data_IF_767109770347
#
_entry.id   IF_767109770347
#
_cell.length_a   1.000
_cell.length_b   1.000
_cell.length_c   1.000
_cell.angle_alpha   90.00
_cell.angle_beta   90.00
_cell.angle_gamma   90.00
#
_symmetry.space_group_name_H-M   'P 1'
#
loop_
_entity.id
_entity.type
_entity.pdbx_description
1 polymer ?
#
# COMPACT_ATOMS: atom_id res chain seq x y z
N UNK A 1 -27.25 20.95 24.99
CA UNK A 1 -26.63 21.54 25.69
C UNK A 1 -25.11 20.51 26.51
N UNK A 2 -24.38 20.29 25.12
CA UNK A 2 -22.83 20.36 25.91
C UNK A 2 -21.83 19.67 24.57
N UNK A 3 -21.69 20.39 23.76
CA UNK A 3 -20.56 21.16 23.37
C UNK A 3 -19.31 20.80 24.27
N UNK A 4 -17.87 20.15 23.66
CA UNK A 4 -17.02 20.50 24.37
C UNK A 4 -16.15 19.18 25.07
N UNK A 5 -14.95 18.41 24.84
CA UNK A 5 -14.12 17.73 25.25
C UNK A 5 -13.89 16.77 24.17
N UNK A 6 -13.24 17.05 22.47
CA UNK A 6 -12.00 16.72 21.71
C UNK A 6 -11.55 17.83 21.43
N UNK A 7 -11.41 19.09 21.62
CA UNK A 7 -9.87 20.03 21.37
C UNK A 7 -9.03 19.87 22.17
N UNK A 8 -7.85 18.89 22.04
CA UNK A 8 -6.70 18.70 22.04
C UNK A 8 -6.12 17.15 21.75
N UNK A 9 -5.68 17.38 20.32
CA UNK A 9 -4.80 16.91 19.97
C UNK A 9 -4.37 17.12 18.44
N UNK A 10 -3.41 18.01 18.07
CA UNK A 10 -2.94 18.35 16.77
C UNK A 10 -2.63 17.30 15.61
N UNK A 11 -3.61 16.54 15.49
CA UNK A 11 -3.08 15.59 14.28
C UNK A 11 -2.95 15.87 13.03
N UNK A 12 -2.02 17.00 13.20
CA UNK A 12 -1.50 17.68 11.61
C UNK A 12 -1.40 16.70 10.35
N UNK A 13 -1.05 16.00 10.63
CA UNK A 13 -0.37 14.78 9.51
C UNK A 13 -0.48 13.71 9.56
N UNK A 14 -1.86 12.95 8.60
CA UNK A 14 -2.13 11.64 8.63
C UNK A 14 -1.18 11.20 7.38
N UNK A 15 -0.51 10.37 7.60
CA UNK A 15 0.31 9.16 6.44
C UNK A 15 -0.02 8.01 7.51
N UNK A 16 -1.10 7.09 6.44
CA UNK A 16 -1.91 5.93 6.79
C UNK A 16 -0.89 5.03 6.09
N UNK A 17 -0.57 3.54 6.80
CA UNK A 17 -0.02 2.89 6.28
C UNK A 17 -1.52 1.52 6.04
N UNK A 18 -1.56 1.44 4.66
CA UNK A 18 -2.69 0.18 4.53
C UNK A 18 -2.59 -0.56 3.27
N UNK A 19 -2.40 -1.76 2.98
CA UNK A 19 -2.91 -2.37 1.89
C UNK A 19 -4.35 -1.54 1.25
N UNK A 20 -4.38 -0.30 0.38
CA UNK A 20 -5.59 0.54 0.17
C UNK A 20 -5.48 0.44 -1.28
N UNK A 21 -6.44 0.02 -1.82
CA UNK A 21 -7.61 1.10 -1.94
C UNK A 21 -8.69 0.54 -2.76
N UNK A 22 -10.08 0.14 -3.00
CA UNK A 22 -11.07 -0.27 -3.41
C UNK A 22 -12.56 0.13 -4.03
N UNK A 23 -13.00 0.54 -2.87
CA UNK A 23 -14.28 0.89 -2.79
C UNK A 23 -14.31 2.38 -2.80
N UNK A 24 -14.71 2.91 -3.73
CA UNK A 24 -14.37 4.18 -3.67
C UNK A 24 -15.37 4.96 -4.18
N UNK A 25 -16.55 4.26 -3.72
CA UNK A 25 -18.02 5.48 -3.83
C UNK A 25 -18.24 5.78 -2.37
N UNK A 26 -17.71 5.29 -1.20
CA UNK A 26 -18.06 6.17 -0.09
C UNK A 26 -17.38 5.72 1.31
N UNK A 27 -16.24 5.18 0.51
CA UNK A 27 -15.40 4.56 2.34
C UNK A 27 -13.86 5.75 2.54
N UNK A 28 -14.77 6.52 3.31
CA UNK A 28 -13.97 7.42 3.97
C UNK A 28 -12.90 6.56 4.99
N UNK A 29 -11.57 7.62 5.32
CA UNK A 29 -11.03 6.33 6.33
C UNK A 29 -11.88 6.14 7.97
N UNK A 30 -13.04 6.80 8.24
CA UNK A 30 -13.95 6.41 9.26
C UNK A 30 -14.72 5.14 8.92
N UNK A 31 -14.75 4.81 7.78
CA UNK A 31 -15.75 3.69 6.99
C UNK A 31 -15.00 2.46 7.08
N UNK A 32 -13.23 2.99 7.01
CA UNK A 32 -12.58 1.70 7.42
C UNK A 32 -12.69 1.42 8.73
N UNK A 33 -13.02 2.02 9.85
CA UNK A 33 -13.10 1.75 11.43
C UNK A 33 -13.71 1.19 11.41
N UNK A 34 -14.82 0.50 10.47
CA UNK A 34 -16.51 0.30 10.91
C UNK A 34 -16.31 -1.18 10.15
N UNK A 35 -15.51 -2.01 9.68
CA UNK A 35 -15.06 -2.96 9.29
C UNK A 35 -14.82 -4.00 9.99
N UNK A 36 -16.08 -5.25 10.35
CA UNK A 36 -15.24 -6.35 11.18
C UNK A 36 -14.00 -6.78 10.71
N UNK A 37 -12.97 -7.06 11.02
CA UNK A 37 -11.92 -7.86 10.88
C UNK A 37 -11.74 -9.32 11.51
N UNK A 38 -12.34 -9.58 12.12
CA UNK A 38 -12.33 -11.25 12.88
C UNK A 38 -12.78 -12.19 12.58
N UNK A 39 -12.51 -12.25 11.30
CA UNK A 39 -13.16 -12.87 10.20
C UNK A 39 -12.14 -13.47 8.90
N UNK A 40 -12.56 -14.60 8.10
CA UNK A 40 -11.75 -14.72 7.13
C UNK A 40 -11.97 -13.42 6.06
N UNK A 41 -11.22 -13.33 5.47
CA UNK A 41 -11.25 -12.24 3.94
C UNK A 41 -12.18 -12.40 3.07
N UNK A 42 -13.46 -12.15 2.80
CA UNK A 42 -14.26 -12.26 2.23
C UNK A 42 -13.95 -12.29 1.03
N UNK A 43 -14.60 -12.79 -0.54
CA UNK A 43 -14.36 -12.99 -1.58
C UNK A 43 -14.33 -11.40 -2.26
N UNK A 44 -15.41 -10.74 -1.60
CA UNK A 44 -15.45 -9.67 -2.00
C UNK A 44 -16.04 -8.25 -1.39
N UNK A 45 -16.13 -7.15 -1.52
CA UNK A 45 -16.14 -5.87 -0.66
C UNK A 45 -15.20 -5.37 -0.37
N UNK A 46 -15.66 -4.40 0.77
CA UNK A 46 -14.22 -3.21 1.02
C UNK A 46 -13.39 -3.67 1.75
N UNK A 47 -13.56 -5.35 2.63
CA UNK A 47 -12.28 -5.79 3.30
C UNK A 47 -11.32 -6.81 2.39
N UNK A 48 -12.06 -7.29 1.35
CA UNK A 48 -11.03 -7.77 0.17
C UNK A 48 -10.33 -7.17 -0.80
N UNK A 49 -10.98 -6.21 -1.23
CA UNK A 49 -10.80 -5.03 -1.82
C UNK A 49 -9.82 -3.92 -1.05
N UNK A 50 -9.34 -4.16 0.61
CA UNK A 50 -8.27 -3.12 0.80
C UNK A 50 -6.81 -4.22 1.09
N UNK A 51 -7.36 -5.78 1.25
CA UNK A 51 -5.90 -6.35 1.26
C UNK A 51 -5.66 -6.95 -0.19
N UNK A 52 -6.37 -6.58 -1.59
CA UNK A 52 -6.17 -7.27 -2.52
C UNK A 52 -5.99 -6.30 -3.75
N UNK A 53 -6.64 -5.31 -4.08
CA UNK A 53 -6.31 -4.00 -4.86
C UNK A 53 -4.94 -3.50 -4.86
N UNK A 54 -4.65 -3.43 -6.25
CA UNK A 54 -3.07 -3.15 -6.75
C UNK A 54 -3.30 -1.41 -7.47
N UNK A 55 -2.35 -0.83 -7.20
CA UNK A 55 -2.42 0.53 -8.58
C UNK A 55 -1.38 -0.23 -9.79
N UNK A 56 -2.50 0.60 -10.68
CA UNK A 56 -1.63 0.61 -12.17
C UNK A 56 -2.06 1.52 -12.94
N UNK A 57 -1.09 2.07 -14.30
CA UNK A 57 -1.01 2.95 -14.99
C UNK A 57 -2.34 2.93 -15.71
N UNK A 58 -3.42 3.15 -15.07
CA UNK A 58 -5.08 3.77 -15.27
C UNK A 58 -5.32 4.76 -15.12
N UNK A 59 -6.10 5.66 -15.54
CA UNK A 59 -6.88 6.79 -14.78
C UNK A 59 -7.77 6.70 -13.85
N UNK A 60 -8.52 5.41 -13.35
CA UNK A 60 -9.37 5.00 -12.81
C UNK A 60 -9.57 3.73 -11.98
N UNK A 61 -10.61 2.68 -12.74
CA UNK A 61 -10.75 1.64 -12.03
C UNK A 61 -10.21 0.17 -13.24
N UNK A 62 -9.76 -1.28 -13.34
CA UNK A 62 -9.88 -2.20 -14.22
C UNK A 62 -9.50 -3.38 -13.66
N UNK A 63 -10.29 -4.29 -13.60
CA UNK A 63 -10.46 -5.53 -13.18
C UNK A 63 -8.64 -6.18 -12.81
N UNK A 64 -8.76 -6.82 -11.62
CA UNK A 64 -7.50 -7.57 -11.02
C UNK A 64 -7.36 -8.23 -11.85
N UNK A 65 -6.31 -8.84 -12.11
CA UNK A 65 -5.98 -10.19 -12.87
C UNK A 65 -5.66 -11.09 -11.75
N UNK A 66 -5.59 -10.77 -10.17
CA UNK A 66 -5.06 -11.79 -8.91
C UNK A 66 -6.85 -12.04 -8.97
N UNK A 67 -7.93 -12.37 -9.61
CA UNK A 67 -8.82 -12.83 -8.87
C UNK A 67 -10.15 -11.96 -8.12
N UNK A 68 -9.19 -10.93 -6.95
CA UNK A 68 -9.44 -10.42 -6.31
C UNK A 68 -9.10 -8.97 -6.04
N UNK A 69 -10.19 -8.04 -5.53
CA UNK A 69 -9.93 -6.71 -5.80
C UNK A 69 -9.62 -5.96 -7.15
N UNK A 70 -9.45 -4.84 -7.12
CA UNK A 70 -9.58 -4.25 -8.51
C UNK A 70 -7.97 -3.75 -8.54
N UNK A 71 -8.06 -3.09 -9.83
CA UNK A 71 -6.86 -2.15 -10.16
C UNK A 71 -7.37 -0.82 -10.13
N UNK A 72 -6.25 0.01 -9.81
CA UNK A 72 -6.93 1.26 -9.41
C UNK A 72 -5.59 2.42 -9.86
N UNK A 73 -6.41 3.52 -10.63
CA UNK A 73 -5.10 4.54 -11.22
C UNK A 73 -5.02 5.97 -10.41
N UNK A 74 -4.33 6.60 -10.98
CA UNK A 74 -3.85 8.34 -10.27
C UNK A 74 -5.18 8.63 -9.91
N UNK A 75 -6.10 9.31 -11.09
CA UNK A 75 -7.37 9.37 -10.31
C UNK A 75 -7.91 9.12 -9.01
N UNK A 76 -8.02 8.13 -8.80
CA UNK A 76 -8.97 7.12 -7.91
C UNK A 76 -7.71 7.94 -6.94
N UNK A 77 -6.51 7.03 -7.01
CA UNK A 77 -5.69 7.60 -5.56
C UNK A 77 -5.77 9.09 -5.41
N UNK A 78 -5.08 10.24 -6.09
CA UNK A 78 -5.89 11.56 -5.59
C UNK A 78 -7.12 11.78 -5.06
N UNK A 79 -8.33 11.83 -5.78
CA UNK A 79 -9.39 11.65 -4.95
C UNK A 79 -9.26 11.41 -3.60
N UNK A 80 -9.17 9.83 -3.25
CA UNK A 80 -8.98 8.94 -2.15
C UNK A 80 -7.98 10.17 -1.21
N UNK A 81 -7.28 10.52 -1.42
CA UNK A 81 -6.43 11.56 -0.75
C UNK A 81 -7.08 13.11 -0.45
N UNK A 82 -7.28 13.45 -1.05
CA UNK A 82 -8.27 14.76 -1.51
C UNK A 82 -9.54 14.49 -0.34
N UNK A 83 -9.88 13.45 -0.43
CA UNK A 83 -11.52 13.62 -0.06
C UNK A 83 -10.93 13.23 2.02
N UNK A 84 -10.03 12.54 2.09
CA UNK A 84 -9.26 12.28 3.40
C UNK A 84 -7.94 13.05 4.25
N UNK A 85 -8.29 14.23 3.67
CA UNK A 85 -6.93 15.18 3.98
C UNK A 85 -5.63 14.41 3.74
N UNK A 86 -5.23 13.69 3.04
CA UNK A 86 -3.84 12.40 3.14
C UNK A 86 -3.06 13.07 2.00
N UNK A 87 -1.63 13.20 2.39
CA UNK A 87 -0.80 13.20 1.51
C UNK A 87 0.13 11.96 1.18
N UNK A 88 0.14 11.31 1.45
CA UNK A 88 0.23 9.59 1.07
C UNK A 88 -0.46 9.00 1.33
N UNK A 89 -0.54 7.29 0.68
CA UNK A 89 -0.97 6.09 0.82
C UNK A 89 0.44 5.43 0.41
N UNK A 90 0.86 4.62 2.02
CA UNK A 90 1.56 4.08 1.85
C UNK A 90 0.89 2.52 1.64
N UNK A 91 1.58 1.75 0.63
CA UNK A 91 1.18 0.09 0.82
C UNK A 91 2.30 -1.03 0.50
N UNK A 92 1.79 -1.85 0.81
CA UNK A 92 2.55 -3.26 0.24
C UNK A 92 2.41 -4.04 -1.37
N UNK A 93 2.09 -5.58 -0.81
CA UNK A 93 1.63 -6.36 -1.41
C UNK A 93 2.05 -6.68 -3.14
N UNK A 94 2.66 -5.71 -4.26
CA UNK A 94 3.63 -5.98 -4.80
C UNK A 94 4.87 -5.59 -5.22
N UNK A 95 5.13 -7.03 -5.83
CA UNK A 95 6.91 -7.05 -5.70
C UNK A 95 7.31 -5.82 -6.34
N UNK A 96 7.96 -5.14 -5.75
CA UNK A 96 8.82 -4.10 -6.38
C UNK A 96 10.08 -4.35 -6.65
N UNK A 97 10.98 -4.04 -7.49
CA UNK A 97 12.37 -4.67 -7.65
C UNK A 97 13.55 -4.24 -7.00
N UNK A 98 13.52 -2.82 -6.57
CA UNK A 98 13.69 -0.97 -6.18
C UNK A 98 13.81 -1.38 -4.60
N UNK A 99 12.79 -2.23 -4.09
CA UNK A 99 12.29 -2.33 -2.62
C UNK A 99 11.46 -1.34 -2.41
N UNK A 100 11.40 -0.05 -3.23
CA UNK A 100 10.33 1.01 -2.97
C UNK A 100 9.83 1.38 -4.23
N UNK A 101 8.57 2.02 -4.64
CA UNK A 101 8.13 2.55 -6.30
C UNK A 101 7.10 3.69 -5.49
N UNK A 102 7.42 4.98 -6.16
CA UNK A 102 5.81 5.98 -6.17
C UNK A 102 5.31 5.56 -7.26
N UNK A 103 3.87 5.06 -7.29
CA UNK A 103 3.27 4.84 -8.66
C UNK A 103 3.00 5.74 -9.41
N UNK A 104 2.57 6.98 -9.03
CA UNK A 104 1.76 7.76 -10.36
C UNK A 104 2.83 9.23 -10.06
N UNK A 105 2.75 10.23 -10.93
CA UNK A 105 3.64 11.19 -11.07
C UNK A 105 4.06 12.64 -9.98
N UNK A 106 2.31 11.89 -9.70
CA UNK A 106 1.92 12.92 -7.95
C UNK A 106 2.16 12.76 -6.47
N UNK A 107 3.23 11.72 -6.89
CA UNK A 107 3.73 10.97 -5.75
C UNK A 107 2.67 10.58 -4.18
N UNK A 108 1.35 10.69 -4.98
CA UNK A 108 0.65 10.38 -3.43
C UNK A 108 0.27 9.03 -3.38
N UNK A 109 0.95 7.75 -4.21
CA UNK A 109 0.89 6.52 -3.52
C UNK A 109 2.45 5.98 -3.68
N UNK A 110 2.94 5.35 -2.30
CA UNK A 110 4.20 4.64 -2.44
C UNK A 110 3.60 2.50 -1.89
N UNK A 111 4.52 1.68 -2.85
CA UNK A 111 4.63 0.72 -2.66
C UNK A 111 5.91 0.15 -1.83
N UNK A 112 5.96 -0.19 -0.79
CA UNK A 112 7.04 -0.50 0.11
C UNK A 112 7.29 -1.99 0.32
N UNK A 113 8.41 -2.67 -0.44
CA UNK A 113 8.59 -3.99 -0.49
C UNK A 113 9.61 -3.96 0.51
N UNK A 114 9.63 -5.49 1.94
CA UNK A 114 10.71 -5.25 2.79
C UNK A 114 11.41 -7.13 3.23
N UNK A 115 10.86 -8.11 1.68
CA UNK A 115 11.60 -9.42 1.68
C UNK A 115 12.11 -9.45 0.55
N UNK A 116 13.75 -8.90 0.96
CA UNK A 116 15.15 -9.22 -0.31
C UNK A 116 15.11 -10.46 -0.77
N UNK A 117 15.06 -10.57 -1.74
CA UNK A 117 15.47 -12.08 -2.83
C UNK A 117 14.61 -12.81 -3.13
N UNK A 118 12.72 -12.33 -2.86
CA UNK A 118 12.11 -13.03 -2.50
C UNK A 118 11.67 -14.35 -3.17
N UNK A 119 11.43 -15.09 -2.43
CA UNK A 119 10.81 -16.88 -2.36
C UNK A 119 12.66 -17.23 -3.06
N UNK A 120 13.58 -16.90 -2.97
CA UNK A 120 15.16 -16.84 -2.91
C UNK A 120 15.32 -16.80 -4.83
N UNK A 121 14.23 -15.98 -5.57
CA UNK A 121 14.42 -16.16 -7.01
C UNK A 121 14.80 -15.17 -7.10
N UNK A 122 13.41 -13.71 -7.00
CA UNK A 122 13.33 -12.80 -7.38
C UNK A 122 14.67 -11.60 -7.51
N UNK A 123 15.68 -11.59 -6.45
CA UNK A 123 16.36 -11.05 -6.80
C UNK A 123 16.28 -9.02 -6.61
N UNK A 124 15.28 -9.08 -6.19
CA UNK A 124 14.99 -7.61 -5.41
C UNK A 124 15.06 -7.24 -4.30
N UNK A 125 15.37 -5.90 -3.87
CA UNK A 125 16.06 -5.24 -3.05
C UNK A 125 14.73 -5.53 -2.12
N UNK A 126 15.23 -4.97 -0.62
CA UNK A 126 14.49 -4.33 0.60
C UNK A 126 13.80 -3.34 0.90
N UNK A 127 13.38 -2.59 1.37
CA UNK A 127 13.37 -1.16 1.93
C UNK A 127 12.21 -1.39 2.93
N UNK A 128 12.42 -0.21 3.96
CA UNK A 128 11.93 0.19 5.20
C UNK A 128 11.76 2.10 4.50
N UNK A 129 10.45 2.73 5.09
CA UNK A 129 10.44 3.93 4.55
C UNK A 129 9.91 4.11 6.27
N UNK A 130 10.49 5.26 6.73
CA UNK A 130 10.61 6.18 8.20
C UNK A 130 10.31 6.99 7.94
N UNK A 131 9.29 7.82 9.17
CA UNK A 131 8.80 9.44 8.75
C UNK A 131 9.26 9.86 10.02
N UNK A 132 10.19 11.29 9.82
CA UNK A 132 10.69 11.54 11.39
C UNK A 132 9.58 12.21 11.93
N UNK A 133 9.48 12.77 13.19
CA UNK A 133 8.35 13.82 13.74
C UNK A 133 7.92 14.78 13.15
N UNK A 134 8.60 15.78 11.99
CA UNK A 134 8.59 16.57 11.29
C UNK A 134 8.26 16.02 9.81
N UNK A 135 7.60 14.53 9.33
CA UNK A 135 7.31 14.03 8.40
C UNK A 135 8.42 14.37 7.35
N UNK A 136 9.33 13.82 7.64
CA UNK A 136 10.52 13.85 6.56
C UNK A 136 10.70 12.17 6.37
N UNK A 137 10.88 11.86 5.33
CA UNK A 137 10.85 10.71 4.39
C UNK A 137 12.21 10.30 4.61
N UNK A 138 12.39 8.81 5.36
CA UNK A 138 13.71 8.51 5.42
C UNK A 138 13.64 7.04 4.62
N UNK A 139 14.63 6.67 3.91
CA UNK A 139 14.52 5.55 2.96
C UNK A 139 15.67 4.34 3.04
N UNK A 140 15.85 2.99 4.00
CA UNK A 140 16.18 2.54 4.06
C UNK A 140 16.59 1.54 3.67
N UNK A 141 17.33 1.18 2.37
CA UNK A 141 17.67 0.16 1.05
C UNK A 141 18.63 -0.95 2.01
N UNK A 142 17.88 -2.25 2.37
CA UNK A 142 18.99 -3.32 2.36
C UNK A 142 18.92 -4.76 1.20
N UNK A 143 19.81 -5.81 1.35
CA UNK A 143 19.19 -6.41 0.95
C UNK A 143 19.59 -8.19 1.66
N UNK A 144 19.21 -8.82 1.30
CA UNK A 144 19.66 -10.74 1.72
C UNK A 144 20.61 -10.98 2.37
N UNK A 145 20.85 -11.71 3.49
CA UNK A 145 21.80 -11.88 3.96
C UNK A 145 22.86 -12.89 3.53
N UNK A 146 24.13 -13.26 3.89
CA UNK A 146 24.97 -13.85 2.88
C UNK A 146 24.28 -15.31 2.82
N UNK A 147 23.91 -16.20 3.97
CA UNK A 147 23.13 -17.26 3.79
C UNK A 147 22.04 -17.24 2.74
N UNK A 148 21.30 -16.52 2.51
CA UNK A 148 20.35 -16.25 1.81
C UNK A 148 20.49 -16.24 0.28
N UNK A 149 22.07 -15.36 0.04
CA UNK A 149 22.19 -15.25 -1.06
C UNK A 149 23.40 -17.00 -1.83
N UNK A 150 23.63 -18.05 -1.02
CA UNK A 150 23.84 -19.43 -1.14
C UNK A 150 22.85 -19.90 -1.62
N UNK A 151 21.85 -19.59 -1.42
CA UNK A 151 20.63 -20.68 -2.00
C UNK A 151 19.94 -20.24 -3.56
N UNK A 152 21.13 -20.10 -4.63
CA UNK A 152 20.42 -19.93 -5.81
C UNK A 152 19.92 -20.81 -6.39
N UNK A 153 18.47 -20.38 -6.25
CA UNK A 153 17.73 -21.45 -7.58
C UNK A 153 17.99 -20.80 -8.79
N UNK A 154 17.09 -21.13 -9.68
CA UNK A 154 16.92 -20.21 -11.44
C UNK A 154 16.23 -19.20 -10.83
N UNK A 155 16.43 -18.03 -11.06
CA UNK A 155 15.96 -17.39 -11.27
C UNK A 155 14.77 -16.53 -12.37
N UNK A 156 13.66 -16.64 -11.20
CA UNK A 156 12.59 -16.40 -12.30
C UNK A 156 11.37 -15.42 -11.93
N UNK A 157 11.01 -14.48 -12.79
CA UNK A 157 10.04 -13.66 -12.26
C UNK A 157 8.72 -14.30 -12.84
N UNK A 158 8.23 -14.72 -11.30
CA UNK A 158 6.96 -15.11 -11.39
C UNK A 158 5.60 -14.63 -11.53
N UNK A 159 4.92 -14.68 -12.93
CA UNK A 159 4.01 -14.18 -13.50
C UNK A 159 3.36 -13.17 -11.85
N UNK A 160 2.94 -14.20 -11.17
CA UNK A 160 2.32 -13.97 -9.86
C UNK A 160 2.23 -12.32 -9.32
N UNK A 161 3.62 -12.24 -9.54
CA UNK A 161 3.96 -11.03 -8.66
C UNK A 161 3.75 -9.73 -10.05
N UNK A 162 3.49 -9.44 -11.18
CA UNK A 162 3.03 -8.61 -11.99
C UNK A 162 1.70 -8.17 -11.73
#
# INVERSE_FOLDING_TARGET
>A
MRLDRLSQCPVKYQTKCANLISSFEYLCCVQMRTIDRNCEIPHEGPFCDLMWSDPEEIETWGVSPRGAGWLFGSRVTTEFNHVNNLELVCRAHQLVQEGLKYMFPDKGLVTVWSAPNYCYRCGNVASILSFSETMERDVKIFTETDENNQMRGPRSAVPYFL
#
